data_IF_095517189341
#
_entry.id   IF_095517189341
#
_cell.length_a   1.000
_cell.length_b   1.000
_cell.length_c   1.000
_cell.angle_alpha   90.00
_cell.angle_beta   90.00
_cell.angle_gamma   90.00
#
_symmetry.space_group_name_H-M   'P 1'
#
loop_
_entity.id
_entity.type
_entity.pdbx_description
1 polymer ?
#
# COMPACT_ATOMS: atom_id res chain seq x y z
N UNK A 1 35.79 -23.59 -25.47
CA UNK A 1 35.48 -23.53 -23.66
C UNK A 1 34.46 -22.01 -24.28
N UNK A 2 33.15 -22.75 -24.53
CA UNK A 2 32.33 -23.63 -23.99
C UNK A 2 31.22 -23.03 -22.58
N UNK A 3 30.35 -22.35 -22.57
CA UNK A 3 29.23 -21.75 -22.05
C UNK A 3 28.43 -21.59 -22.65
N UNK A 4 27.43 -22.59 -23.88
CA UNK A 4 26.30 -22.27 -23.59
C UNK A 4 25.22 -22.47 -22.58
N UNK A 5 25.35 -22.22 -21.73
CA UNK A 5 24.34 -22.49 -20.44
C UNK A 5 23.07 -22.43 -21.08
N UNK A 6 22.13 -23.42 -21.97
CA UNK A 6 20.48 -23.33 -21.90
C UNK A 6 20.27 -23.24 -20.49
N UNK A 7 20.07 -22.42 -19.61
CA UNK A 7 19.44 -22.30 -18.34
C UNK A 7 17.91 -22.91 -19.27
N UNK A 8 17.63 -23.64 -19.07
CA UNK A 8 16.12 -24.46 -19.41
C UNK A 8 15.61 -23.53 -18.89
N UNK A 9 14.20 -22.68 -19.62
CA UNK A 9 13.71 -22.08 -19.37
C UNK A 9 12.51 -22.40 -18.26
N UNK A 10 12.80 -22.59 -16.97
CA UNK A 10 11.97 -23.57 -15.91
C UNK A 10 10.99 -22.59 -15.31
N UNK A 11 9.89 -22.23 -15.77
CA UNK A 11 9.14 -21.15 -14.57
C UNK A 11 9.25 -21.84 -13.53
N UNK A 12 9.36 -22.82 -12.93
CA UNK A 12 9.26 -23.06 -11.50
C UNK A 12 10.56 -22.84 -10.76
N UNK A 13 11.45 -22.22 -11.48
CA UNK A 13 12.86 -20.85 -11.06
C UNK A 13 12.56 -19.62 -10.68
N UNK A 14 11.08 -19.19 -11.44
CA UNK A 14 10.70 -18.30 -10.97
C UNK A 14 9.86 -17.99 -9.73
N UNK A 15 9.96 -16.49 -8.77
CA UNK A 15 9.22 -16.08 -8.08
C UNK A 15 7.83 -16.37 -8.13
N UNK A 16 7.42 -16.44 -7.44
CA UNK A 16 5.60 -16.93 -8.24
C UNK A 16 4.68 -15.80 -8.42
N UNK A 17 5.03 -14.65 -8.61
CA UNK A 17 4.94 -13.20 -9.13
C UNK A 17 5.49 -12.83 -10.24
N UNK A 18 6.09 -13.40 -10.53
CA UNK A 18 6.83 -13.37 -12.40
C UNK A 18 6.30 -15.01 -12.96
N UNK A 19 5.99 -15.77 -12.21
CA UNK A 19 5.32 -17.06 -13.00
C UNK A 19 3.99 -16.84 -14.46
N UNK A 20 4.27 -17.46 -15.50
CA UNK A 20 3.77 -16.88 -16.34
C UNK A 20 3.27 -15.71 -17.31
N UNK A 21 4.57 -15.36 -16.86
CA UNK A 21 4.91 -13.94 -17.81
C UNK A 21 6.08 -14.87 -19.13
N UNK A 22 6.71 -15.60 -18.40
CA UNK A 22 7.65 -16.10 -19.77
C UNK A 22 9.39 -15.68 -19.41
N UNK A 23 10.24 -16.47 -19.46
CA UNK A 23 11.38 -15.72 -18.81
C UNK A 23 11.82 -14.55 -19.61
N UNK A 24 11.43 -14.49 -20.90
CA UNK A 24 12.32 -13.62 -22.07
C UNK A 24 11.85 -11.78 -21.44
N UNK A 25 10.49 -11.98 -20.58
CA UNK A 25 10.10 -10.89 -20.33
C UNK A 25 10.23 -10.54 -18.76
N UNK A 26 10.76 -11.75 -17.87
CA UNK A 26 11.01 -11.63 -16.74
C UNK A 26 12.43 -9.91 -16.28
N UNK A 27 13.52 -10.05 -16.90
CA UNK A 27 14.57 -8.73 -17.16
C UNK A 27 13.61 -7.81 -17.69
N UNK A 28 12.96 -7.34 -17.96
CA UNK A 28 12.15 -5.84 -18.56
C UNK A 28 11.47 -5.83 -17.20
N UNK A 29 10.65 -7.20 -16.52
CA UNK A 29 9.73 -6.78 -15.17
C UNK A 29 10.75 -6.80 -14.03
N UNK A 30 12.06 -6.96 -14.10
CA UNK A 30 13.10 -7.05 -12.83
C UNK A 30 13.67 -5.40 -12.91
N UNK A 31 13.14 -5.33 -14.22
CA UNK A 31 13.95 -3.38 -13.96
C UNK A 31 12.87 -2.07 -13.46
N UNK A 32 11.80 -2.73 -13.42
CA UNK A 32 10.99 -2.13 -12.68
C UNK A 32 11.06 -2.08 -11.67
N UNK A 33 10.56 -0.66 -10.79
CA UNK A 33 10.93 -0.34 -9.41
C UNK A 33 9.62 -0.78 -9.30
N UNK A 34 8.94 -1.87 -8.48
CA UNK A 34 7.72 -2.03 -7.81
C UNK A 34 7.60 -1.88 -6.35
N UNK A 35 8.38 -0.69 -5.71
CA UNK A 35 8.05 -0.40 -4.48
C UNK A 35 7.25 0.46 -4.55
N UNK A 36 6.43 1.14 -3.59
CA UNK A 36 5.35 1.85 -3.11
C UNK A 36 5.87 3.46 -2.97
N UNK A 37 5.57 4.72 -3.50
CA UNK A 37 5.69 5.47 -2.73
C UNK A 37 6.44 5.68 -1.39
N UNK A 38 7.95 6.38 -1.02
CA UNK A 38 8.53 6.16 0.49
C UNK A 38 7.51 7.60 1.43
N UNK A 39 7.00 8.26 0.83
CA UNK A 39 6.53 9.80 1.14
C UNK A 39 4.73 9.32 1.75
N UNK A 40 4.09 8.60 1.79
CA UNK A 40 3.02 7.62 2.16
C UNK A 40 3.26 6.44 2.98
N UNK A 41 3.04 6.77 4.54
CA UNK A 41 3.63 5.82 5.49
C UNK A 41 2.11 5.18 6.63
N UNK A 42 1.30 4.03 6.11
CA UNK A 42 0.36 3.72 7.09
C UNK A 42 0.85 3.78 8.37
N UNK A 43 -0.08 4.44 9.53
CA UNK A 43 0.45 4.41 10.90
C UNK A 43 -0.14 3.47 11.24
N UNK A 44 -1.42 3.17 10.88
CA UNK A 44 -2.81 2.09 11.65
C UNK A 44 -3.62 1.52 10.96
N UNK A 45 -4.03 0.93 10.82
CA UNK A 45 -5.06 -0.25 10.26
C UNK A 45 -6.59 -0.74 11.02
N UNK A 46 -7.47 0.10 10.41
CA UNK A 46 -8.54 -0.55 11.14
C UNK A 46 -9.79 -1.92 9.59
N UNK A 47 -9.64 -2.70 10.32
CA UNK A 47 -10.21 -4.15 9.46
C UNK A 47 -11.21 -4.57 10.31
N UNK A 48 -12.39 -4.58 9.27
CA UNK A 48 -13.72 -5.41 9.98
C UNK A 48 -13.83 -6.23 8.61
N UNK A 49 -13.96 -7.29 9.00
CA UNK A 49 -14.31 -8.81 8.06
C UNK A 49 -15.64 -9.22 8.43
N UNK A 50 -16.76 -9.72 7.56
CA UNK A 50 -17.11 -10.62 7.64
C UNK A 50 -16.83 -11.76 6.89
N UNK A 51 -16.87 -12.88 7.58
CA UNK A 51 -16.26 -14.18 7.34
C UNK A 51 -17.37 -15.06 6.68
N UNK A 52 -17.40 -15.57 5.70
CA UNK A 52 -18.49 -16.90 5.37
C UNK A 52 -17.60 -17.74 4.89
N UNK A 53 -18.09 -19.23 5.73
CA UNK A 53 -16.83 -20.42 5.57
C UNK A 53 -17.64 -21.19 4.91
N UNK A 54 -17.34 -22.52 3.99
CA UNK A 54 -18.04 -23.36 3.41
C UNK A 54 -18.17 -24.61 4.33
N UNK A 55 -19.31 -25.03 4.59
CA UNK A 55 -19.85 -25.96 5.15
C UNK A 55 -20.18 -25.85 6.83
N UNK A 56 -19.68 -24.30 7.07
CA UNK A 56 -20.57 -23.61 8.36
C UNK A 56 -21.58 -22.85 8.29
N UNK A 57 -22.46 -22.33 8.75
CA UNK A 57 -23.75 -21.88 8.90
C UNK A 57 -24.35 -21.64 7.47
N UNK A 58 -24.43 -23.09 6.64
CA UNK A 58 -24.90 -22.99 5.34
C UNK A 58 -24.17 -22.35 4.02
N UNK A 59 -23.42 -21.86 4.18
CA UNK A 59 -22.64 -21.29 3.30
C UNK A 59 -22.43 -22.75 1.91
N UNK A 60 -22.53 -22.04 0.80
CA UNK A 60 -21.99 -23.18 -0.44
C UNK A 60 -20.70 -22.79 -0.88
N UNK A 61 -19.73 -21.84 -0.32
CA UNK A 61 -18.82 -21.16 -1.01
C UNK A 61 -18.23 -20.28 0.14
N UNK A 62 -16.80 -20.26 0.10
CA UNK A 62 -16.22 -19.86 1.47
C UNK A 62 -15.90 -18.09 0.60
N UNK A 63 -16.81 -16.83 1.62
CA UNK A 63 -16.55 -15.60 0.88
C UNK A 63 -16.15 -15.43 2.11
N UNK A 64 -15.58 -13.51 1.50
CA UNK A 64 -15.42 -13.01 2.88
C UNK A 64 -15.79 -11.43 2.14
N UNK A 65 -16.42 -10.56 2.81
CA UNK A 65 -16.80 -8.86 2.75
C UNK A 65 -16.27 -8.36 3.97
N UNK A 66 -15.98 -7.15 3.46
CA UNK A 66 -15.59 -5.98 5.31
C UNK A 66 -14.95 -4.58 4.58
N UNK A 67 -14.51 -3.85 5.33
CA UNK A 67 -13.88 -2.34 4.58
C UNK A 67 -12.63 -2.44 5.58
N UNK A 68 -11.35 -1.75 5.35
CA UNK A 68 -10.13 -1.29 5.73
C UNK A 68 -10.10 0.04 5.86
N UNK A 69 -10.07 0.28 6.70
CA UNK A 69 -9.33 1.76 6.95
C UNK A 69 -7.92 2.21 6.96
N UNK A 70 -7.00 2.70 6.42
CA UNK A 70 -5.86 3.05 6.66
C UNK A 70 -5.18 4.82 6.94
N UNK A 71 -4.78 4.89 8.07
CA UNK A 71 -4.21 5.75 8.37
C UNK A 71 -2.91 6.19 7.94
N UNK A 72 -2.81 6.92 7.34
CA UNK A 72 -1.46 7.46 6.87
C UNK A 72 -0.89 8.66 6.97
N UNK A 73 -0.02 8.78 6.93
CA UNK A 73 0.88 10.09 7.17
C UNK A 73 1.77 10.22 5.86
N UNK A 74 1.53 11.18 5.22
CA UNK A 74 2.08 11.91 3.91
C UNK A 74 3.42 12.96 4.43
N UNK A 75 4.16 12.44 4.19
CA UNK A 75 5.49 13.51 4.38
C UNK A 75 5.61 14.64 3.28
N UNK A 76 5.36 14.64 1.99
CA UNK A 76 5.89 15.29 1.11
C UNK A 76 4.50 15.42 -0.29
N UNK A 77 4.42 16.44 -0.54
CA UNK A 77 3.08 16.45 -1.39
C UNK A 77 3.05 15.54 -2.89
N UNK A 78 1.77 14.57 -2.39
CA UNK A 78 0.92 13.74 -3.41
C UNK A 78 0.05 14.00 -4.20
N UNK A 79 -0.38 13.29 -5.37
CA UNK A 79 -1.32 13.67 -5.99
C UNK A 79 -2.27 12.48 -5.88
N UNK A 80 -1.51 10.92 -5.86
CA UNK A 80 -1.73 9.59 -5.77
C UNK A 80 -1.27 9.19 -4.76
N UNK A 81 -2.10 7.85 -4.02
CA UNK A 81 -1.96 6.91 -2.96
C UNK A 81 -1.85 5.94 -3.42
N UNK A 82 -1.07 4.94 -3.81
CA UNK A 82 -0.53 3.76 -4.68
C UNK A 82 -0.77 2.52 -3.76
N UNK A 83 -1.50 2.05 -3.79
CA UNK A 83 -2.00 0.06 -2.35
C UNK A 83 -1.68 -0.84 -3.49
N UNK A 84 -1.09 -2.21 -2.53
CA UNK A 84 -1.11 -3.39 -2.62
C UNK A 84 -2.33 -3.47 -2.84
N UNK A 85 -3.23 -4.33 -3.81
CA UNK A 85 -4.06 -4.99 -3.99
C UNK A 85 -4.50 -6.45 -4.55
N UNK A 86 -4.57 -7.45 -4.35
CA UNK A 86 -4.37 -8.68 -5.09
C UNK A 86 -5.58 -9.79 -4.51
N UNK A 87 -6.69 -9.84 -5.52
CA UNK A 87 -7.74 -11.09 -5.54
C UNK A 87 -8.57 -10.33 -5.19
N UNK A 88 -8.69 -9.12 -4.64
CA UNK A 88 -9.92 -8.21 -3.90
C UNK A 88 -10.88 -7.62 -4.92
N UNK A 89 -12.33 -7.25 -5.04
CA UNK A 89 -12.99 -6.66 -5.85
C UNK A 89 -13.28 -5.31 -4.92
N UNK A 90 -12.81 -4.43 -4.86
CA UNK A 90 -13.26 -3.12 -4.31
C UNK A 90 -14.36 -2.17 -4.76
N UNK A 91 -15.38 -2.08 -3.89
CA UNK A 91 -16.49 -1.73 -4.57
C UNK A 91 -16.67 -0.05 -4.02
N UNK A 92 -15.81 0.61 -2.99
CA UNK A 92 -15.99 1.81 -2.41
C UNK A 92 -14.45 2.05 -1.86
N UNK A 93 -14.32 2.97 -2.33
CA UNK A 93 -12.75 3.68 -1.56
C UNK A 93 -13.18 5.09 -1.43
N UNK A 94 -13.04 5.70 -0.15
CA UNK A 94 -12.80 7.14 0.25
C UNK A 94 -11.81 7.57 0.83
N UNK A 95 -11.38 8.77 0.67
CA UNK A 95 -10.23 9.66 1.47
C UNK A 95 -10.54 10.58 2.01
N UNK A 96 -9.90 11.14 3.61
CA UNK A 96 -10.81 11.64 4.47
C UNK A 96 -9.47 12.52 5.06
N UNK A 97 -9.41 14.25 5.00
CA UNK A 97 -8.70 14.62 5.24
C UNK A 97 -8.79 14.82 6.57
N UNK A 98 -7.79 14.78 7.78
CA UNK A 98 -7.92 15.61 8.94
C UNK A 98 -7.46 16.77 9.01
N UNK A 99 -8.67 17.61 9.42
CA UNK A 99 -8.03 19.09 9.66
C UNK A 99 -7.10 19.44 10.72
N UNK A 100 -6.56 19.33 10.49
CA UNK A 100 -5.42 20.28 11.75
C UNK A 100 -5.56 21.59 12.32
N UNK A 101 -6.83 21.94 12.99
CA UNK A 101 -6.68 23.53 13.82
C UNK A 101 -5.41 23.41 13.97
N UNK A 102 -4.61 24.33 13.63
CA UNK A 102 -3.42 25.12 14.10
C UNK A 102 -3.91 25.46 14.90
N UNK A 103 -2.93 24.98 16.15
CA UNK A 103 -3.17 26.10 17.42
C UNK A 103 -2.66 27.40 17.29
N UNK A 104 -3.79 28.25 17.01
CA UNK A 104 -3.54 30.02 17.31
C UNK A 104 -2.28 30.26 18.41
N UNK A 105 -1.31 30.80 17.67
CA UNK A 105 -0.49 31.64 19.00
C UNK A 105 -0.89 32.30 19.28
N UNK A 106 -1.07 31.81 21.03
CA UNK A 106 -1.75 32.89 21.86
C UNK A 106 -0.66 34.00 21.98
N UNK A 107 -1.48 35.53 21.61
CA UNK A 107 -0.73 36.38 21.57
C UNK A 107 0.40 36.93 22.43
N UNK A 108 0.29 35.95 24.05
CA UNK A 108 1.41 36.26 24.87
C UNK A 108 3.03 36.26 24.69
N UNK A 109 3.33 35.43 23.37
CA UNK A 109 4.92 35.65 23.20
C UNK A 109 5.29 36.81 22.68
N UNK A 110 4.65 37.41 22.34
CA UNK A 110 5.11 38.77 21.30
C UNK A 110 5.83 40.53 22.52
N UNK A 111 5.11 39.90 23.46
CA UNK A 111 5.80 41.02 24.75
C UNK A 111 7.41 41.08 24.58
N UNK A 112 7.69 39.86 24.93
CA UNK A 112 9.35 39.73 25.38
C UNK A 112 10.63 39.91 24.57
N UNK A 113 10.18 40.18 23.11
CA UNK A 113 11.10 40.55 22.62
C UNK A 113 11.64 41.99 22.14
N UNK A 114 10.92 43.13 22.89
CA UNK A 114 10.92 44.40 22.28
C UNK A 114 11.20 45.48 23.44
N UNK A 115 11.11 44.75 24.53
CA UNK A 115 11.62 45.70 25.76
C UNK A 115 13.43 45.31 26.52
N UNK A 116 13.98 45.02 25.09
CA UNK A 116 15.54 44.98 25.46
C UNK A 116 15.95 46.77 25.45
N UNK A 117 16.07 46.99 26.39
CA UNK A 117 17.18 48.62 26.06
C UNK A 117 18.19 48.21 26.75
#
# INVERSE_FOLDING_TARGET
TQLCASFAENEDALPVYLRGIGWRNVEAELRQDLRLSPYIRPTSYELRLNVSVSGYGGAKKSRFDGNVRIFVDISAPVREIELHSQGLTIREATLHGLEFKAASPTEEEWVELNNGK
#
